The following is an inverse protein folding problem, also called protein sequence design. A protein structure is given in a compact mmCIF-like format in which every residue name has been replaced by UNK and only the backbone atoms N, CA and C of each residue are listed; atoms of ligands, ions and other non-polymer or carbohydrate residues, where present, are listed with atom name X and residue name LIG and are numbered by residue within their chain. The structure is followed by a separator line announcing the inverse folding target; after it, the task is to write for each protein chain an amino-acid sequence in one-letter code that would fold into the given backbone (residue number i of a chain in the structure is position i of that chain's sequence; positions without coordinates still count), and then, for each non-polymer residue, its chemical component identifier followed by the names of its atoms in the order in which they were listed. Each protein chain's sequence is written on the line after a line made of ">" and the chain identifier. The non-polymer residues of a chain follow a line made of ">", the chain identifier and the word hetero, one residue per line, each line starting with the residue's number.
data_IF_140567874180
#
_entry.id   IF_140567874180
#
_cell.length_a   1.000
_cell.length_b   1.000
_cell.length_c   1.000
_cell.angle_alpha   90.00
_cell.angle_beta   90.00
_cell.angle_gamma   90.00
#
_symmetry.space_group_name_H-M   'P 1'
#
loop_
_entity.id
_entity.type
_entity.pdbx_description
1 polymer ?
#
# COMPACT_ATOMS: atom_id res chain seq x y z
N UNK A 1 20.65 11.39 5.96
CA UNK A 1 20.04 9.67 5.92
C UNK A 1 18.44 10.16 5.04
N UNK A 2 18.24 9.23 4.29
CA UNK A 2 17.51 9.28 3.03
C UNK A 2 16.01 9.63 3.73
N UNK A 3 15.25 10.35 2.75
CA UNK A 3 13.63 10.29 2.86
C UNK A 3 12.98 8.96 2.39
N UNK A 4 11.82 8.30 2.94
CA UNK A 4 11.42 7.16 2.41
C UNK A 4 9.75 7.76 2.58
N UNK A 5 8.57 6.94 1.69
CA UNK A 5 8.04 7.72 1.46
C UNK A 5 7.17 6.14 1.90
N UNK A 6 5.91 5.99 2.73
CA UNK A 6 5.13 5.25 2.96
C UNK A 6 3.77 4.95 1.92
N UNK A 7 3.17 4.33 1.10
CA UNK A 7 2.03 4.28 0.46
C UNK A 7 1.16 3.24 1.21
N UNK A 8 0.20 3.53 1.48
CA UNK A 8 -0.90 2.83 2.43
C UNK A 8 -1.85 2.43 1.45
N UNK A 9 -1.89 1.29 1.05
CA UNK A 9 -3.21 0.30 -0.01
C UNK A 9 -4.01 -0.25 0.57
N UNK A 10 -4.98 -0.79 -0.03
CA UNK A 10 -5.86 -2.30 -0.20
C UNK A 10 -5.43 -2.90 -1.36
N UNK A 11 -5.96 -4.38 -1.23
CA UNK A 11 -5.13 -5.57 -2.35
C UNK A 11 -6.79 -4.86 -3.06
N UNK A 12 -6.37 -5.08 -4.20
CA UNK A 12 -7.69 -4.54 -5.70
C UNK A 12 -8.38 -5.91 -5.58
N UNK A 13 -9.13 -6.12 -5.06
CA UNK A 13 -9.63 -7.01 -4.96
C UNK A 13 -11.49 -6.52 -4.75
N UNK A 14 -12.46 -6.94 -6.13
CA UNK A 14 -13.96 -6.53 -6.04
C UNK A 14 -14.63 -7.09 -5.15
N UNK A 15 -15.45 -5.74 -4.26
CA UNK A 15 -16.71 -5.65 -2.96
C UNK A 15 -15.18 -5.33 -1.96
N UNK A 16 -13.94 -5.56 -2.03
CA UNK A 16 -12.92 -4.89 -0.79
C UNK A 16 -13.02 -4.11 -0.54
N UNK A 17 -12.11 -3.03 -2.14
CA UNK A 17 -12.17 -1.33 -1.95
C UNK A 17 -13.23 -0.38 -2.43
N UNK A 18 -13.01 0.70 -1.88
CA UNK A 18 -14.73 1.39 -2.61
C UNK A 18 -16.13 1.28 -2.39
N UNK A 19 -16.08 0.17 -1.00
CA UNK A 19 -16.84 -0.06 -1.02
C UNK A 19 -18.20 1.02 -0.77
N UNK A 20 -18.16 2.19 0.17
CA UNK A 20 -19.35 2.86 -0.58
C UNK A 20 -19.56 3.62 -2.01
N UNK A 21 -18.22 3.32 -2.72
CA UNK A 21 -18.93 3.81 -4.47
C UNK A 21 -18.95 2.21 -5.16
N UNK A 22 -19.01 1.26 -4.71
CA UNK A 22 -19.23 -0.04 -4.98
C UNK A 22 -20.86 -0.13 -4.52
N UNK A 23 -21.41 0.46 -3.73
CA UNK A 23 -23.15 0.48 -3.44
C UNK A 23 -23.61 1.52 -4.50
N UNK A 24 -22.78 2.49 -5.39
CA UNK A 24 -23.96 3.22 -6.19
C UNK A 24 -23.84 2.67 -7.66
N UNK A 25 -22.16 2.45 -7.60
CA UNK A 25 -21.90 1.48 -9.43
C UNK A 25 -21.60 0.39 -9.54
N UNK A 26 -21.73 -0.42 -8.65
CA UNK A 26 -21.39 -1.61 -8.21
C UNK A 26 -19.98 -2.19 -8.02
N UNK A 27 -19.38 -3.78 -7.66
CA UNK A 27 -17.89 -3.47 -7.31
C UNK A 27 -16.72 -3.25 -8.45
N UNK A 28 -17.49 -3.78 -9.06
CA UNK A 28 -16.59 -4.11 -10.26
C UNK A 28 -16.17 -2.55 -11.01
N UNK A 29 -17.31 -1.49 -11.34
CA UNK A 29 -16.57 -0.07 -11.71
C UNK A 29 -16.07 0.34 -10.46
N UNK A 30 -16.35 -0.03 -9.30
CA UNK A 30 -15.70 0.59 -8.12
C UNK A 30 -13.75 -0.11 -7.97
N UNK A 31 -13.98 -1.27 -8.69
CA UNK A 31 -12.68 -1.92 -8.82
C UNK A 31 -11.60 -0.99 -9.90
N UNK A 32 -12.16 -0.85 -10.93
CA UNK A 32 -11.78 -0.33 -12.10
C UNK A 32 -11.48 1.01 -11.74
N UNK A 33 -12.17 2.39 -11.13
CA UNK A 33 -12.01 3.38 -10.62
C UNK A 33 -10.43 3.38 -9.45
N UNK A 34 -10.76 2.35 -8.52
CA UNK A 34 -9.66 2.08 -7.70
C UNK A 34 -8.22 2.09 -8.90
N UNK A 35 -8.20 0.89 -9.41
CA UNK A 35 -6.85 0.50 -10.17
C UNK A 35 -6.67 1.81 -10.91
N UNK A 36 -7.81 2.82 -11.38
CA UNK A 36 -7.13 3.95 -11.93
C UNK A 36 -6.74 5.42 -10.70
N UNK A 37 -7.14 5.76 -9.69
CA UNK A 37 -6.47 5.91 -8.56
C UNK A 37 -4.94 5.33 -8.27
N UNK A 38 -5.12 3.99 -7.81
CA UNK A 38 -3.34 3.20 -8.01
C UNK A 38 -2.55 3.53 -8.86
N UNK A 39 -3.10 3.97 -10.48
CA UNK A 39 -2.20 3.97 -11.45
C UNK A 39 -1.29 5.45 -11.44
N UNK A 40 -2.41 6.39 -11.11
CA UNK A 40 -2.23 7.40 -10.46
C UNK A 40 -0.77 7.75 -9.51
N UNK A 41 -1.09 7.48 -8.23
CA UNK A 41 -0.40 6.89 -7.07
C UNK A 41 1.01 6.59 -7.36
N UNK A 42 1.02 5.57 -8.13
CA UNK A 42 2.50 4.72 -8.75
C UNK A 42 3.04 5.87 -9.77
N UNK A 43 2.45 6.61 -10.61
CA UNK A 43 3.12 7.63 -11.55
C UNK A 43 3.73 8.77 -10.58
N UNK A 44 2.78 9.14 -9.64
CA UNK A 44 3.39 10.62 -8.42
C UNK A 44 4.26 10.09 -7.92
N UNK A 45 4.52 8.97 -7.75
CA UNK A 45 5.57 8.41 -6.60
C UNK A 45 6.98 7.66 -7.26
N UNK A 46 6.31 7.48 -8.60
CA UNK A 46 7.83 7.17 -9.39
C UNK A 46 8.60 8.69 -10.34
N UNK A 47 7.56 9.77 -10.04
CA UNK A 47 7.65 10.93 -10.18
C UNK A 47 9.17 11.64 -9.45
N UNK A 48 8.39 11.29 -8.15
CA UNK A 48 8.87 12.22 -6.84
C UNK A 48 10.17 11.29 -6.83
N UNK A 49 10.73 10.17 -7.42
CA UNK A 49 12.53 9.47 -7.15
C UNK A 49 12.85 9.72 -5.65
N UNK A 50 11.78 9.42 -4.54
CA UNK A 50 11.76 8.82 -3.01
C UNK A 50 12.09 6.92 -3.28
N UNK A 51 12.84 6.79 -2.37
CA UNK A 51 12.53 5.12 -1.79
C UNK A 51 10.74 5.02 -1.53
N UNK A 52 10.13 4.10 -1.99
CA UNK A 52 9.18 4.04 -1.20
C UNK A 52 8.54 2.36 -1.18
N UNK A 53 7.60 2.47 -0.55
CA UNK A 53 7.02 0.79 0.04
C UNK A 53 5.52 1.27 0.45
N UNK A 54 4.96 -0.24 -0.19
CA UNK A 54 3.16 -0.26 -0.17
C UNK A 54 3.56 -1.02 0.40
N UNK A 55 2.40 -0.72 1.86
CA UNK A 55 1.79 -1.19 3.16
C UNK A 55 0.52 -1.61 3.07
N UNK A 56 0.23 -3.00 2.54
CA UNK A 56 -1.10 -3.75 1.87
C UNK A 56 -2.02 -3.89 3.11
N UNK A 57 -3.24 -3.37 3.56
CA UNK A 57 -3.93 -3.80 4.66
C UNK A 57 -4.23 -5.19 4.49
N UNK A 58 -4.24 -5.84 3.65
CA UNK A 58 -4.72 -7.28 3.75
C UNK A 58 -3.77 -7.90 2.87
N UNK A 59 -3.20 -9.06 3.03
CA UNK A 59 -2.46 -9.96 2.28
C UNK A 59 -3.43 -10.37 0.70
N UNK A 60 -2.39 -10.52 -0.02
CA UNK A 60 -2.94 -11.39 -1.35
C UNK A 60 -3.63 -12.40 -0.96
N UNK A 61 -4.78 -12.70 -1.61
CA UNK A 61 -5.31 -14.62 -1.80
C UNK A 61 -3.98 -15.55 -2.37
N UNK A 62 -3.89 -16.48 -1.88
CA UNK A 62 -2.83 -17.28 -2.20
C UNK A 62 -1.58 -17.02 -1.49
N UNK A 63 -0.93 -16.02 -0.64
CA UNK A 63 -0.11 -15.95 0.65
C UNK A 63 -0.15 -16.59 1.72
N UNK A 64 0.31 -17.31 2.27
CA UNK A 64 0.25 -17.84 3.48
C UNK A 64 1.23 -17.08 3.95
N UNK A 65 0.84 -16.20 5.47
CA UNK A 65 1.03 -15.33 5.98
C UNK A 65 2.12 -16.50 7.14
N UNK A 66 3.64 -16.79 6.56
CA UNK A 66 4.86 -17.61 7.13
C UNK A 66 4.86 -16.35 8.32
N UNK A 67 5.50 -16.67 9.84
CA UNK A 67 4.99 -15.73 10.91
C UNK A 67 6.30 -14.54 10.63
N UNK A 68 6.89 -14.25 9.80
CA UNK A 68 7.66 -12.97 9.57
C UNK A 68 7.07 -11.86 8.19
N UNK A 69 7.16 -10.91 8.97
CA UNK A 69 6.86 -9.81 7.47
C UNK A 69 7.93 -9.68 7.17
N UNK A 70 7.93 -10.46 5.92
CA UNK A 70 8.97 -10.52 5.27
C UNK A 70 8.88 -9.52 4.01
N UNK A 71 9.95 -8.80 3.68
CA UNK A 71 9.63 -7.58 2.63
C UNK A 71 9.07 -8.62 0.98
N UNK A 72 8.03 -8.73 0.64
CA UNK A 72 8.27 -9.28 -0.38
C UNK A 72 8.65 -8.33 -1.99
N UNK A 73 9.48 -8.15 -1.66
CA UNK A 73 10.49 -7.74 -2.68
C UNK A 73 10.19 -8.40 -4.41
N UNK A 74 9.95 -9.60 -4.24
CA UNK A 74 10.61 -10.82 -4.92
C UNK A 74 9.20 -10.99 -6.27
N UNK A 75 7.89 -10.26 -5.73
CA UNK A 75 6.97 -10.23 -6.90
C UNK A 75 6.65 -9.37 -7.06
N UNK A 76 6.63 -8.77 -7.64
CA UNK A 76 6.41 -7.86 -8.98
C UNK A 76 5.17 -7.78 -8.98
N UNK A 77 4.26 -6.49 -8.98
CA UNK A 77 2.86 -6.10 -8.70
C UNK A 77 2.78 -5.48 -9.68
N UNK A 78 1.32 -5.56 -11.04
CA UNK A 78 0.86 -4.78 -11.60
C UNK A 78 0.70 -3.48 -11.47
N UNK A 79 0.02 -3.37 -9.99
CA UNK A 79 -0.05 -1.69 -9.72
C UNK A 79 0.76 -1.06 -9.27
N UNK A 80 2.21 -1.51 -9.01
CA UNK A 80 3.05 -0.87 -8.14
C UNK A 80 4.32 -1.60 -8.72
N UNK A 81 4.69 -1.32 -10.55
CA UNK A 81 5.84 -1.86 -10.63
C UNK A 81 7.34 -1.88 -9.95
N UNK A 82 7.86 -2.20 -9.83
CA UNK A 82 9.00 -2.01 -9.09
C UNK A 82 9.30 -1.39 -7.67
N UNK A 83 7.88 -1.83 -7.08
CA UNK A 83 8.03 -1.24 -5.32
C UNK A 83 8.06 -2.72 -4.44
N UNK A 84 8.80 -1.94 -3.44
CA UNK A 84 9.15 -3.27 -2.19
C UNK A 84 7.31 -3.32 -1.98
N UNK A 85 6.73 -4.22 -1.32
CA UNK A 85 5.26 -4.17 -0.50
C UNK A 85 5.33 -4.87 0.41
N UNK A 86 4.70 -4.90 1.22
CA UNK A 86 4.32 -5.54 2.98
C UNK A 86 2.97 -5.73 3.33
N UNK A 87 2.83 -6.93 3.91
CA UNK A 87 1.49 -6.53 4.58
C UNK A 87 0.92 -5.63 5.97
N UNK A 88 0.37 -5.21 6.18
CA UNK A 88 0.35 -4.18 7.86
C UNK A 88 0.09 -5.02 8.22
N UNK A 89 0.68 -4.95 9.69
CA UNK A 89 0.14 -5.79 11.07
C UNK A 89 -1.38 -5.87 10.97
N UNK A 90 -1.62 -6.98 11.96
CA UNK A 90 -3.11 -7.02 12.66
C UNK A 90 -2.77 -6.06 13.90
N UNK A 91 -3.81 -4.92 13.96
CA UNK A 91 -3.68 -4.29 14.74
C UNK A 91 -5.04 -3.45 15.05
N UNK A 92 -5.17 -2.47 16.61
CA UNK A 92 -6.08 -2.40 16.72
C UNK A 92 -6.55 -1.30 16.28
N UNK A 93 -5.74 -0.42 15.86
CA UNK A 93 -6.69 0.96 14.55
C UNK A 93 -5.38 1.15 13.80
N UNK A 94 -5.94 2.05 12.85
CA UNK A 94 -5.46 2.68 11.65
C UNK A 94 -3.81 3.30 12.27
N UNK A 95 -4.18 4.15 13.14
CA UNK A 95 -2.82 5.11 13.75
C UNK A 95 -1.58 4.04 14.22
N UNK A 96 -2.02 2.68 15.10
CA UNK A 96 -1.00 2.01 15.65
C UNK A 96 -0.43 1.12 14.14
N UNK A 97 -1.28 0.60 13.28
CA UNK A 97 -0.94 0.12 11.90
C UNK A 97 0.44 1.63 10.93
N UNK A 98 0.06 2.58 11.38
CA UNK A 98 1.18 3.72 11.05
C UNK A 98 2.25 3.91 11.31
N UNK A 99 2.07 3.83 12.87
CA UNK A 99 3.54 3.78 13.74
C UNK A 99 4.18 3.23 13.52
N UNK A 100 3.51 1.47 13.47
CA UNK A 100 4.64 0.06 12.84
C UNK A 100 5.15 0.26 11.45
N UNK A 101 4.95 1.12 10.72
CA UNK A 101 5.07 1.49 9.44
C UNK A 101 6.45 2.56 9.43
N UNK A 102 6.44 3.28 10.49
CA UNK A 102 7.13 4.60 10.89
C UNK A 102 8.27 4.05 11.22
N UNK A 103 8.04 3.22 12.83
CA UNK A 103 9.18 2.17 13.01
C UNK A 103 9.59 1.68 12.06
N UNK A 104 9.40 1.16 11.45
CA UNK A 104 10.04 0.05 10.24
C UNK A 104 11.10 0.46 9.46
N UNK A 105 10.67 1.90 9.24
CA UNK A 105 11.35 2.75 8.09
C UNK A 105 12.63 3.65 8.47
N UNK A 106 12.53 4.19 10.14
CA UNK A 106 13.28 4.32 10.77
C UNK A 106 14.28 3.34 11.44
N UNK A 107 13.83 2.71 11.48
CA UNK A 107 14.86 1.51 12.11
C UNK A 107 15.80 1.07 10.95
N UNK A 108 15.29 0.93 9.98
CA UNK A 108 16.02 0.43 8.23
C UNK A 108 16.77 2.01 7.88
N UNK A 109 16.98 3.09 8.70
CA UNK A 109 17.73 3.92 8.54
C UNK A 109 17.38 5.63 7.97
N UNK A 110 15.73 5.30 7.69
CA UNK A 110 15.02 7.03 7.18
C UNK A 110 15.46 8.24 8.11
N UNK A 111 15.80 9.46 7.27
CA UNK A 111 15.82 10.44 8.57
C UNK A 111 14.71 10.95 8.28
N UNK A 112 13.97 11.00 7.38
CA UNK A 112 13.06 11.69 7.39
C UNK A 112 11.40 10.89 6.02
N UNK A 113 10.43 10.16 7.10
CA UNK A 113 9.49 9.66 6.54
C UNK A 113 8.12 10.37 6.29
N UNK A 114 7.16 10.09 4.82
CA UNK A 114 6.33 10.67 5.05
C UNK A 114 4.74 9.41 4.72
N UNK A 115 3.66 9.13 5.05
CA UNK A 115 3.14 8.66 4.52
C UNK A 115 1.48 9.31 3.39
N UNK A 116 0.84 8.27 2.58
CA UNK A 116 0.34 8.80 1.81
C UNK A 116 -0.70 7.17 1.78
N UNK A 117 -2.15 7.46 1.67
CA UNK A 117 -2.72 6.69 1.21
C UNK A 117 -3.01 6.97 -0.63
N UNK A 118 -3.99 5.77 -1.07
CA UNK A 118 -4.27 5.81 -2.68
C UNK A 118 -5.74 6.26 -3.45
N UNK A 119 -5.98 7.45 -2.62
CA UNK A 119 -7.33 7.85 -2.60
C UNK A 119 -7.47 9.45 -3.08
N UNK A 120 -6.00 9.37 -3.17
CA UNK A 120 -6.68 11.20 -3.50
C UNK A 120 -5.26 11.33 -5.18
N UNK A 121 -6.22 11.45 -6.07
CA UNK A 121 -5.71 11.95 -7.39
C UNK A 121 -4.48 12.88 -7.73
#
# INVERSE_FOLDING_TARGET
>A
MPDHLLIFAREPVPGRVKTRLAADIGPEAALATYRELLALTAAAVVAAQVPATVWLAEAPLGHALGSRAEVHLAEARPEWPGLPWRVQLVAHSLGERMAHAFAEAFAAGAGRVVIIGTDCP
#
